data_IF_996552018616
#
_entry.id   IF_996552018616
#
_cell.length_a   1.000
_cell.length_b   1.000
_cell.length_c   1.000
_cell.angle_alpha   90.00
_cell.angle_beta   90.00
_cell.angle_gamma   90.00
#
_symmetry.space_group_name_H-M   'P 1'
#
loop_
_entity.id
_entity.type
_entity.pdbx_description
1 polymer ?
#
# COMPACT_ATOMS: atom_id res chain seq x y z
N UNK A 1 -2.21 10.34 13.29
CA UNK A 1 -3.97 9.34 13.38
C UNK A 1 -3.58 8.66 11.93
N UNK A 2 -3.45 7.74 12.37
CA UNK A 2 -3.73 5.98 11.53
C UNK A 2 -4.58 6.33 10.28
N UNK A 3 -4.34 6.03 9.23
CA UNK A 3 -5.25 6.29 8.09
C UNK A 3 -5.54 5.13 7.44
N UNK A 4 -4.37 4.32 7.33
CA UNK A 4 -4.74 3.14 6.75
C UNK A 4 -4.86 1.79 7.85
N UNK A 5 -5.50 1.43 8.35
CA UNK A 5 -5.94 -0.19 9.33
C UNK A 5 -5.12 -1.09 9.20
N UNK A 6 -5.53 -1.52 7.70
CA UNK A 6 -4.96 -2.00 7.15
C UNK A 6 -4.12 -2.11 5.87
N UNK A 7 -2.91 -2.94 5.48
CA UNK A 7 -2.13 -1.98 4.87
C UNK A 7 -2.77 -2.30 3.12
N UNK A 8 -2.47 -0.99 2.40
CA UNK A 8 -3.02 -0.99 1.01
C UNK A 8 -1.93 -1.71 0.50
N UNK A 9 -2.61 -3.26 -1.06
CA UNK A 9 -2.11 -3.77 -1.77
C UNK A 9 -1.98 -3.25 -3.02
N UNK A 10 -1.22 -3.71 -4.04
CA UNK A 10 -1.20 -3.22 -5.37
C UNK A 10 -2.66 -4.15 -6.28
N UNK A 11 -2.89 -3.27 -7.12
CA UNK A 11 -3.78 -4.14 -7.98
C UNK A 11 -3.30 -5.06 -9.17
N UNK A 12 -4.32 -6.48 -9.38
CA UNK A 12 -3.49 -7.46 -10.26
C UNK A 12 -3.32 -6.50 -11.24
N UNK A 13 -3.66 -6.29 -12.11
CA UNK A 13 -2.96 -5.63 -13.05
C UNK A 13 -1.32 -5.24 -13.09
N UNK A 14 -1.27 -3.98 -12.01
CA UNK A 14 -0.11 -3.65 -11.58
C UNK A 14 1.21 -4.37 -11.35
N UNK A 15 0.52 -5.78 -10.67
CA UNK A 15 1.39 -7.14 -10.29
C UNK A 15 1.59 -7.56 -11.33
N UNK A 16 1.10 -7.49 -12.42
CA UNK A 16 0.98 -8.56 -14.02
C UNK A 16 2.39 -7.73 -14.64
N UNK A 17 1.88 -6.01 -14.54
CA UNK A 17 3.09 -4.62 -15.25
C UNK A 17 4.41 -5.06 -14.63
N UNK A 18 4.21 -5.04 -12.93
CA UNK A 18 5.48 -5.01 -12.32
C UNK A 18 5.34 -6.08 -11.14
N UNK A 19 5.76 -6.73 -11.52
CA UNK A 19 6.00 -8.32 -10.61
C UNK A 19 6.93 -7.88 -9.24
N UNK A 20 7.77 -7.18 -8.67
CA UNK A 20 8.21 -6.41 -7.98
C UNK A 20 7.19 -5.51 -7.14
N UNK A 21 5.57 -5.67 -7.54
CA UNK A 21 5.18 -4.78 -7.01
C UNK A 21 4.12 -5.81 -5.87
N UNK A 22 3.93 -7.19 -6.11
CA UNK A 22 3.26 -8.46 -5.50
C UNK A 22 3.64 -8.24 -4.24
N UNK A 23 4.46 -7.84 -3.78
CA UNK A 23 4.51 -7.83 -1.99
C UNK A 23 5.04 -6.80 -1.56
N UNK A 24 4.17 -5.29 -2.00
CA UNK A 24 4.69 -4.38 -1.53
C UNK A 24 3.42 -3.99 -0.74
N UNK A 25 3.19 -3.29 0.95
CA UNK A 25 2.22 -3.11 0.80
C UNK A 25 2.61 -1.70 1.86
N UNK A 26 1.83 -0.34 1.07
CA UNK A 26 1.51 0.97 2.02
C UNK A 26 0.66 1.36 3.02
N UNK A 27 1.12 1.35 3.61
CA UNK A 27 1.01 2.45 5.06
C UNK A 27 1.16 3.71 5.34
N UNK A 28 -0.14 4.73 5.78
CA UNK A 28 -0.06 6.06 5.85
C UNK A 28 -0.48 6.41 7.24
N UNK A 29 0.46 7.13 8.10
CA UNK A 29 -0.17 7.59 8.91
C UNK A 29 -0.28 9.41 8.81
N UNK A 30 -1.42 10.39 9.31
CA UNK A 30 -0.89 11.50 9.83
C UNK A 30 -0.14 12.18 11.18
N UNK A 31 0.48 12.94 10.94
CA UNK A 31 1.62 13.67 11.86
C UNK A 31 -0.15 14.79 12.61
N UNK A 32 -0.41 14.14 14.01
CA UNK A 32 -0.98 15.27 14.72
C UNK A 32 -0.31 16.29 15.02
N UNK A 33 -0.55 17.62 15.02
CA UNK A 33 0.22 18.73 15.61
C UNK A 33 0.04 18.57 17.05
#
# INVERSE_FOLDING_TARGET
QVITRKPVEPSENEQRFNPRARSAKLRVAEKLG
#
